data_IF_738746415972
#
_entry.id   IF_738746415972
#
_cell.length_a   1.000
_cell.length_b   1.000
_cell.length_c   1.000
_cell.angle_alpha   90.00
_cell.angle_beta   90.00
_cell.angle_gamma   90.00
#
_symmetry.space_group_name_H-M   'P 1'
#
loop_
_entity.id
_entity.type
_entity.pdbx_description
1 polymer ?
#
# COMPACT_ATOMS: atom_id res chain seq x y z
N UNK A 1 58.21 -40.73 14.30
CA UNK A 1 56.97 -41.10 13.44
C UNK A 1 55.24 -40.78 14.21
N UNK A 2 55.06 -40.06 13.86
CA UNK A 2 53.41 -39.46 14.54
C UNK A 2 53.67 -39.15 16.17
N UNK A 3 52.32 -38.37 16.41
CA UNK A 3 51.92 -36.91 15.76
C UNK A 3 51.42 -36.20 17.10
N UNK A 4 51.55 -35.06 16.81
CA UNK A 4 50.56 -34.16 18.02
C UNK A 4 49.22 -34.79 17.75
N UNK A 5 48.44 -33.91 18.60
CA UNK A 5 47.19 -33.56 19.17
C UNK A 5 46.40 -32.43 20.82
N UNK A 6 46.85 -31.93 21.14
CA UNK A 6 46.46 -31.07 22.68
C UNK A 6 45.34 -30.64 22.01
N UNK A 7 44.20 -31.01 22.66
CA UNK A 7 43.10 -30.60 22.93
C UNK A 7 42.89 -29.02 23.61
N UNK A 8 43.23 -27.65 22.83
CA UNK A 8 42.82 -26.66 23.43
C UNK A 8 41.26 -26.42 22.79
N UNK A 9 40.49 -26.16 23.84
CA UNK A 9 39.04 -25.59 24.04
C UNK A 9 38.50 -24.12 24.32
N UNK A 10 38.88 -23.08 23.73
CA UNK A 10 38.46 -21.85 24.36
C UNK A 10 37.28 -21.70 24.79
N UNK A 11 36.88 -21.37 25.66
CA UNK A 11 35.34 -21.00 26.29
C UNK A 11 35.14 -19.53 25.60
N UNK A 12 34.14 -19.62 25.24
CA UNK A 12 34.74 -17.65 24.18
C UNK A 12 32.94 -17.46 24.78
N UNK A 13 33.30 -16.73 25.92
CA UNK A 13 32.32 -16.70 26.54
C UNK A 13 31.35 -15.22 26.12
N UNK A 14 30.31 -15.01 25.22
CA UNK A 14 29.69 -14.33 24.51
C UNK A 14 28.95 -13.14 25.66
N UNK A 15 29.78 -11.78 25.36
CA UNK A 15 29.31 -10.74 25.97
C UNK A 15 28.03 -10.25 25.31
N UNK A 16 26.86 -10.61 26.22
CA UNK A 16 25.53 -9.86 25.57
C UNK A 16 25.72 -8.91 25.91
N UNK A 17 25.99 -7.64 25.50
CA UNK A 17 25.38 -6.38 25.07
C UNK A 17 24.02 -6.41 25.13
N UNK A 18 23.03 -6.20 26.25
CA UNK A 18 21.80 -5.90 26.14
C UNK A 18 21.93 -4.12 26.08
N UNK A 19 21.29 -4.29 24.89
CA UNK A 19 20.76 -2.56 24.32
C UNK A 19 19.17 -2.72 24.47
N UNK A 20 19.45 -2.00 25.75
CA UNK A 20 17.75 -1.11 26.07
C UNK A 20 17.17 0.07 25.36
N UNK A 21 16.93 -0.70 24.02
CA UNK A 21 16.40 0.20 23.08
C UNK A 21 15.35 0.83 24.17
N UNK A 22 14.93 2.48 24.64
CA UNK A 22 13.67 2.62 24.95
C UNK A 22 12.69 2.60 23.54
N UNK A 23 11.47 1.88 23.54
CA UNK A 23 10.21 1.87 23.01
C UNK A 23 9.48 3.33 22.49
N UNK A 24 10.71 4.61 22.56
CA UNK A 24 9.79 5.12 21.93
C UNK A 24 8.72 5.24 20.53
N UNK A 25 7.67 5.75 20.77
CA UNK A 25 6.90 5.34 19.28
C UNK A 25 7.73 6.32 18.38
N UNK A 26 7.99 5.52 17.12
CA UNK A 26 9.10 6.08 16.15
C UNK A 26 7.82 6.92 15.48
N UNK A 27 7.98 8.58 15.68
CA UNK A 27 6.63 8.81 14.94
C UNK A 27 7.40 8.98 13.39
N UNK A 28 6.93 8.62 12.56
CA UNK A 28 7.51 9.16 11.58
C UNK A 28 7.50 10.81 11.13
N UNK A 29 8.96 10.93 11.04
CA UNK A 29 9.33 12.02 10.46
C UNK A 29 9.10 12.38 9.46
N UNK A 30 8.10 14.02 9.44
CA UNK A 30 7.91 14.60 7.87
C UNK A 30 8.97 14.87 6.89
N UNK A 31 9.27 14.36 6.12
CA UNK A 31 9.99 15.09 4.60
C UNK A 31 10.28 16.32 5.31
N UNK A 32 11.13 17.04 4.50
CA UNK A 32 11.51 18.98 4.77
C UNK A 32 10.09 18.96 3.56
N UNK A 33 9.85 19.97 3.81
CA UNK A 33 8.53 20.24 3.11
C UNK A 33 9.15 20.61 1.18
N UNK A 34 10.22 21.34 1.34
CA UNK A 34 10.68 21.79 -0.06
C UNK A 34 11.23 20.31 -0.40
N UNK A 35 11.70 19.48 -0.09
CA UNK A 35 11.57 18.16 -0.57
C UNK A 35 10.70 17.35 -1.33
N UNK A 36 9.70 17.52 0.04
CA UNK A 36 8.79 16.66 -0.70
C UNK A 36 7.97 17.18 -1.73
N UNK A 37 8.14 18.85 -1.89
CA UNK A 37 7.79 19.65 -2.98
C UNK A 37 8.60 19.16 -4.62
N UNK A 38 9.44 18.81 -4.23
CA UNK A 38 10.47 18.93 -5.22
C UNK A 38 10.15 17.18 -6.27
N UNK A 39 9.88 16.41 -5.13
CA UNK A 39 9.31 15.09 -5.20
C UNK A 39 7.90 15.31 -6.63
N UNK A 40 6.98 15.94 -5.62
CA UNK A 40 5.91 16.29 -5.87
C UNK A 40 6.15 16.64 -7.47
N UNK A 41 6.85 17.39 -7.72
CA UNK A 41 7.08 18.28 -8.64
C UNK A 41 7.48 17.41 -10.11
N UNK A 42 8.38 16.45 -9.72
CA UNK A 42 9.22 15.31 -10.90
C UNK A 42 7.65 14.62 -10.86
N UNK A 43 7.05 13.99 -9.59
CA UNK A 43 6.08 13.33 -10.33
C UNK A 43 4.94 13.98 -10.94
N UNK A 44 4.48 15.11 -11.28
CA UNK A 44 3.69 15.64 -12.10
C UNK A 44 4.36 15.65 -13.58
N UNK A 45 5.45 15.95 -13.62
CA UNK A 45 6.19 15.60 -14.78
C UNK A 45 6.14 14.34 -15.47
N UNK A 46 5.91 13.13 -14.85
CA UNK A 46 5.86 11.94 -15.21
C UNK A 46 4.80 12.02 -15.94
N UNK A 47 3.04 12.83 -15.57
CA UNK A 47 1.64 12.18 -15.84
C UNK A 47 1.67 12.97 -16.98
N UNK A 48 0.35 12.39 -18.08
CA UNK A 48 -0.07 11.61 -19.18
C UNK A 48 -1.49 12.10 -19.05
N UNK A 49 -2.39 12.88 -19.21
CA UNK A 49 -3.49 12.88 -18.73
C UNK A 49 -4.18 12.76 -17.85
N UNK A 50 -3.14 13.00 -17.02
CA UNK A 50 -3.52 12.74 -15.69
C UNK A 50 -3.42 10.89 -14.79
N UNK A 51 -2.14 10.37 -15.59
CA UNK A 51 -2.27 8.63 -15.62
C UNK A 51 -0.61 8.63 -15.54
N UNK A 52 -0.29 7.78 -15.52
CA UNK A 52 1.52 7.12 -15.38
C UNK A 52 1.19 6.38 -16.62
N UNK A 53 2.03 6.18 -17.11
CA UNK A 53 2.01 5.41 -18.50
C UNK A 53 3.30 4.40 -18.28
N UNK A 54 3.41 2.84 -18.65
CA UNK A 54 4.72 2.22 -18.51
C UNK A 54 4.99 2.27 -19.37
N UNK A 55 5.76 2.52 -19.88
CA UNK A 55 6.51 3.26 -21.24
C UNK A 55 7.46 1.91 -21.27
N UNK A 56 8.04 0.63 -20.83
CA UNK A 56 8.90 -0.59 -20.98
C UNK A 56 7.55 -1.26 -21.83
N UNK A 57 6.20 -1.50 -21.06
CA UNK A 57 5.12 -2.80 -21.82
C UNK A 57 4.00 -1.55 -22.47
N UNK A 58 4.08 -0.73 -22.60
CA UNK A 58 3.12 -0.22 -23.26
C UNK A 58 1.82 0.16 -22.43
N UNK A 59 1.85 0.26 -21.52
CA UNK A 59 0.19 0.14 -20.91
C UNK A 59 0.15 1.60 -19.78
N UNK A 60 -0.91 2.04 -19.67
CA UNK A 60 -1.21 2.80 -18.33
C UNK A 60 -1.48 2.02 -16.90
N UNK A 61 -0.23 2.33 -15.69
CA UNK A 61 -0.02 2.02 -14.62
C UNK A 61 -1.21 2.40 -13.85
N UNK A 62 -1.85 2.07 -13.94
CA UNK A 62 -3.21 2.16 -12.43
C UNK A 62 -2.75 2.48 -10.85
N UNK A 63 -1.61 1.39 -11.01
CA UNK A 63 -1.10 1.31 -9.59
C UNK A 63 -0.10 2.03 -9.31
N UNK A 64 0.78 2.51 -10.41
CA UNK A 64 1.81 3.79 -9.46
C UNK A 64 1.27 5.22 -10.07
N UNK A 65 -0.26 5.70 -10.83
CA UNK A 65 -1.32 6.74 -11.07
C UNK A 65 -1.61 6.91 -10.12
N UNK A 66 -2.26 6.23 -8.81
CA UNK A 66 -3.00 6.00 -8.16
C UNK A 66 -2.25 6.28 -6.40
N UNK A 67 -0.92 5.92 -6.67
CA UNK A 67 0.08 6.28 -5.49
C UNK A 67 0.58 7.51 -6.20
N UNK A 68 0.37 7.91 -7.58
CA UNK A 68 0.68 9.35 -7.37
C UNK A 68 -0.31 10.49 -6.68
N UNK A 69 -1.31 10.14 -7.01
CA UNK A 69 -2.74 11.03 -6.21
C UNK A 69 -1.83 10.53 -4.92
N UNK A 70 -1.95 9.45 -3.93
CA UNK A 70 -1.83 9.55 -2.46
C UNK A 70 -0.27 10.70 -2.05
N UNK A 71 1.13 10.18 -2.99
CA UNK A 71 1.71 11.36 -2.70
C UNK A 71 1.51 12.39 -3.09
N UNK A 72 0.90 13.30 -3.79
CA UNK A 72 0.69 14.50 -4.50
C UNK A 72 -0.21 15.13 -3.21
N UNK A 73 -1.30 14.21 -2.73
CA UNK A 73 -2.08 14.63 -1.58
C UNK A 73 -1.11 15.20 0.02
N UNK A 74 -0.23 13.98 -0.16
CA UNK A 74 1.01 13.96 1.34
C UNK A 74 1.46 15.08 1.11
N UNK A 75 2.17 15.91 -0.22
CA UNK A 75 3.20 16.64 -0.31
C UNK A 75 2.42 18.05 -0.14
N UNK A 76 1.11 18.35 -0.15
CA UNK A 76 0.21 18.84 -0.23
C UNK A 76 -0.01 20.56 -0.57
N UNK A 77 1.22 20.58 -2.18
CA UNK A 77 1.14 21.90 -2.97
C UNK A 77 0.94 21.63 -4.28
N UNK A 78 -0.03 20.44 -4.49
CA UNK A 78 -0.22 20.23 -5.86
C UNK A 78 -1.78 19.69 -6.21
N UNK A 79 -2.17 20.47 -5.35
CA UNK A 79 -4.48 20.06 -5.20
C UNK A 79 -4.80 19.78 -6.86
N UNK A 80 -4.60 20.85 -8.09
CA UNK A 80 -5.26 20.69 -9.10
C UNK A 80 -4.42 19.59 -9.83
N UNK A 81 -3.35 18.68 -9.54
CA UNK A 81 -2.93 17.54 -10.40
C UNK A 81 -3.66 16.26 -9.00
N UNK A 82 -3.51 16.29 -7.96
CA UNK A 82 -3.97 15.63 -7.46
C UNK A 82 -5.92 15.35 -7.33
N UNK A 83 -6.50 16.60 -8.07
CA UNK A 83 -7.95 16.07 -8.39
C UNK A 83 -8.02 15.74 -9.72
N UNK A 84 -7.34 15.78 -10.88
CA UNK A 84 -7.07 15.26 -12.36
C UNK A 84 -6.80 13.99 -11.92
N UNK A 85 -5.91 13.18 -11.60
CA UNK A 85 -5.56 12.23 -11.11
C UNK A 85 -6.57 11.01 -10.48
N UNK A 86 -7.14 11.86 -9.24
CA UNK A 86 -7.92 10.63 -8.80
C UNK A 86 -9.06 10.57 -9.41
N UNK A 87 -9.72 11.59 -10.37
CA UNK A 87 -10.57 11.80 -11.43
C UNK A 87 -10.59 10.52 -12.15
N UNK A 88 -9.52 10.81 -12.49
CA UNK A 88 -9.00 9.65 -13.89
C UNK A 88 -8.77 8.06 -13.30
N UNK A 89 -8.51 7.94 -12.39
CA UNK A 89 -8.50 6.97 -11.91
C UNK A 89 -9.66 6.35 -11.55
N UNK A 90 -11.11 7.30 -10.96
CA UNK A 90 -11.80 6.51 -10.27
C UNK A 90 -12.73 6.52 -11.74
N UNK A 91 -12.59 7.06 -12.77
CA UNK A 91 -13.44 6.63 -14.39
C UNK A 91 -13.06 5.84 -14.26
N UNK A 92 -11.38 4.65 -14.40
CA UNK A 92 -11.17 3.57 -14.28
C UNK A 92 -10.48 2.46 -13.53
N UNK A 93 -11.63 2.64 -12.23
CA UNK A 93 -11.60 2.13 -11.55
C UNK A 93 -11.33 0.65 -11.49
N UNK A 94 -12.14 -0.30 -12.26
CA UNK A 94 -12.65 -1.07 -12.96
C UNK A 94 -11.15 -2.03 -13.43
N UNK A 95 -10.42 -0.95 -14.27
CA UNK A 95 -9.34 -1.74 -14.85
C UNK A 95 -8.08 -1.69 -13.83
N UNK A 96 -8.42 -1.02 -12.68
CA UNK A 96 -7.18 -1.39 -11.61
C UNK A 96 -7.25 -2.37 -10.93
N UNK A 97 -8.36 -2.14 -9.98
CA UNK A 97 -9.08 -3.51 -8.92
C UNK A 97 -9.15 -4.90 -9.58
N UNK A 98 -9.27 -4.94 -10.78
CA UNK A 98 -9.73 -6.36 -11.32
C UNK A 98 -8.71 -6.65 -12.54
N UNK A 99 -9.18 -8.23 -13.63
CA UNK A 99 -8.45 -8.16 -14.45
C UNK A 99 -8.92 -9.49 -14.43
N UNK A 100 -9.66 -10.13 -15.81
CA UNK A 100 -10.39 -11.32 -16.70
C UNK A 100 -11.44 -11.83 -15.36
N UNK A 101 -11.78 -11.10 -14.86
CA UNK A 101 -13.08 -11.29 -13.77
C UNK A 101 -12.62 -11.51 -12.28
N UNK A 102 -11.07 -11.56 -11.89
CA UNK A 102 -10.39 -11.43 -10.64
C UNK A 102 -10.55 -10.24 -10.41
N UNK A 103 -10.59 -9.96 -8.50
CA UNK A 103 -10.51 -8.50 -7.83
C UNK A 103 -8.97 -8.87 -6.90
N UNK A 104 -8.39 -7.92 -7.04
CA UNK A 104 -6.89 -7.99 -6.13
C UNK A 104 -7.22 -7.19 -5.30
N UNK A 105 -7.19 -7.87 -4.29
CA UNK A 105 -7.65 -7.18 -2.67
C UNK A 105 -6.63 -6.20 -2.45
N UNK A 106 -5.42 -5.92 -2.63
CA UNK A 106 -4.39 -4.85 -2.51
C UNK A 106 -4.87 -3.58 -3.27
N UNK A 107 -5.48 -4.03 -4.51
CA UNK A 107 -5.73 -2.52 -5.18
C UNK A 107 -6.99 -2.11 -4.87
N UNK A 108 -8.15 -3.12 -4.66
CA UNK A 108 -9.16 -2.88 -3.97
C UNK A 108 -9.14 -2.13 -2.58
N UNK A 109 -7.82 -2.10 -1.77
CA UNK A 109 -8.31 -1.50 -0.42
C UNK A 109 -7.53 -0.05 -1.00
N UNK A 110 -6.20 0.06 -2.01
CA UNK A 110 -5.91 1.04 -2.28
C UNK A 110 -6.63 1.86 -2.62
N UNK A 111 -7.35 1.33 -3.62
CA UNK A 111 -8.46 2.49 -4.33
C UNK A 111 -9.63 3.02 -3.17
N UNK A 112 -9.97 2.06 -2.26
CA UNK A 112 -10.84 2.66 -1.20
C UNK A 112 -10.29 3.58 -0.24
N UNK A 113 -9.03 3.38 -0.08
CA UNK A 113 -8.05 4.11 0.91
C UNK A 113 -8.33 5.77 -0.13
N UNK A 114 -7.87 5.70 -1.41
CA UNK A 114 -7.29 7.21 -2.32
C UNK A 114 -8.21 7.65 -1.78
N UNK A 115 -9.74 6.98 -2.33
CA UNK A 115 -11.50 7.99 -2.27
C UNK A 115 -12.09 8.49 -0.96
N UNK A 116 -11.12 7.55 0.30
CA UNK A 116 -11.65 8.17 1.32
C UNK A 116 -10.86 9.38 1.71
N UNK A 117 -9.17 9.60 1.29
CA UNK A 117 -8.45 10.71 0.95
C UNK A 117 -8.94 11.78 0.37
N UNK A 118 -9.84 11.76 -1.08
CA UNK A 118 -10.01 12.60 -1.66
C UNK A 118 -11.70 12.92 -0.99
N UNK A 119 -11.98 12.57 -0.17
CA UNK A 119 -13.19 12.97 0.73
C UNK A 119 -14.51 12.15 0.01
N UNK A 120 -14.41 11.08 -0.77
CA UNK A 120 -15.20 10.50 -1.69
C UNK A 120 -16.07 9.09 -0.96
N UNK A 121 -17.33 8.34 -1.48
CA UNK A 121 -17.23 7.81 -0.61
C UNK A 121 -17.05 6.32 -1.20
N UNK A 122 -17.15 5.13 -0.64
CA UNK A 122 -16.70 3.86 -1.22
C UNK A 122 -17.55 3.43 -2.48
N UNK A 123 -18.77 4.03 -3.17
CA UNK A 123 -19.37 3.46 -4.58
C UNK A 123 -18.46 4.79 -5.34
N UNK A 124 -18.47 3.51 -6.73
CA UNK A 124 -17.87 4.10 -8.05
C UNK A 124 -18.85 3.87 -8.87
N UNK A 125 -20.07 4.95 -9.30
CA UNK A 125 -20.84 4.93 -9.94
C UNK A 125 -20.16 4.50 -11.65
N UNK A 126 -19.53 4.90 -12.11
CA UNK A 126 -18.79 4.69 -13.25
C UNK A 126 -18.06 3.31 -13.17
N UNK A 127 -18.08 2.49 -12.23
CA UNK A 127 -17.61 0.87 -12.25
C UNK A 127 -18.73 0.03 -12.01
N UNK A 128 -20.02 0.55 -11.80
CA UNK A 128 -20.77 -0.04 -10.80
C UNK A 128 -20.42 -1.19 -9.89
N UNK A 129 -19.51 -0.03 -9.12
CA UNK A 129 -18.38 -0.62 -7.63
C UNK A 129 -19.00 -0.37 -6.50
N UNK A 130 -19.24 -0.63 -5.11
CA UNK A 130 -18.67 -0.68 -4.35
C UNK A 130 -17.29 -1.37 -3.34
N UNK A 131 -16.79 -0.39 -3.30
CA UNK A 131 -15.26 -0.92 -2.67
C UNK A 131 -14.97 -1.31 -1.46
N UNK A 132 -15.75 -0.88 -0.80
CA UNK A 132 -15.62 -1.43 0.48
C UNK A 132 -16.43 -2.87 0.78
N UNK A 133 -17.43 -3.05 0.33
CA UNK A 133 -18.22 -4.27 -0.50
C UNK A 133 -17.51 -5.12 -0.46
N UNK A 134 -16.65 -5.16 -1.98
CA UNK A 134 -15.69 -6.02 -2.27
C UNK A 134 -14.61 -5.78 -1.39
N UNK A 135 -14.15 -4.84 -0.82
CA UNK A 135 -12.86 -5.48 0.31
C UNK A 135 -13.37 -6.40 1.07
N UNK A 136 -14.23 -6.42 1.77
CA UNK A 136 -15.48 -7.12 2.80
C UNK A 136 -15.33 -8.62 2.04
N UNK A 137 -15.59 -8.62 0.99
CA UNK A 137 -15.69 -10.09 0.32
C UNK A 137 -14.61 -10.50 0.08
N UNK A 138 -13.45 -10.11 -0.11
CA UNK A 138 -11.96 -10.22 -0.18
C UNK A 138 -11.85 -10.94 1.27
N UNK A 139 -11.80 -10.75 2.58
CA UNK A 139 -11.82 -11.52 3.59
C UNK A 139 -12.08 -13.09 4.05
N UNK A 140 -11.01 -13.35 4.50
CA UNK A 140 -10.71 -14.97 4.55
C UNK A 140 -11.66 -14.48 6.28
N UNK A 141 -12.27 -16.14 6.58
CA UNK A 141 -12.37 -16.25 7.92
C UNK A 141 -11.38 -15.84 8.89
N UNK A 142 -9.65 -16.14 8.45
CA UNK A 142 -8.96 -16.02 9.74
C UNK A 142 -8.48 -14.32 9.51
N UNK A 143 -9.61 -13.43 8.60
CA UNK A 143 -8.82 -12.36 8.85
C UNK A 143 -8.06 -11.49 7.77
N UNK A 144 -7.12 -12.83 6.85
CA UNK A 144 -6.34 -12.29 6.06
C UNK A 144 -7.37 -11.82 4.81
N UNK A 145 -6.99 -10.66 4.18
CA UNK A 145 -7.74 -10.32 2.80
C UNK A 145 -6.60 -11.13 1.87
N UNK A 146 -7.15 -12.06 0.30
CA UNK A 146 -6.59 -12.23 -0.50
C UNK A 146 -7.71 -12.13 -1.64
N UNK A 147 -7.09 -12.10 -2.86
CA UNK A 147 -7.31 -11.79 -3.73
C UNK A 147 -8.90 -12.92 -4.35
N UNK A 148 -9.82 -12.54 -5.33
CA UNK A 148 -10.68 -13.53 -5.60
C UNK A 148 -9.58 -14.12 -6.96
N UNK A 149 -9.38 -15.31 -7.06
CA UNK A 149 -8.89 -15.72 -8.48
C UNK A 149 -7.94 -17.04 -7.67
N UNK A 150 -7.60 -18.08 -8.55
CA UNK A 150 -6.86 -19.04 -8.46
C UNK A 150 -5.23 -19.32 -8.37
N UNK A 151 -4.55 -17.63 -8.19
CA UNK A 151 -3.57 -17.63 -7.75
C UNK A 151 -3.32 -15.94 -6.75
N UNK A 152 -3.04 -16.12 -5.49
CA UNK A 152 -3.09 -15.18 -4.63
C UNK A 152 -2.13 -14.26 -4.29
N UNK A 153 -1.96 -12.92 -5.34
CA UNK A 153 -0.61 -12.60 -4.80
C UNK A 153 -0.72 -11.53 -3.63
N UNK A 154 -1.86 -11.64 -2.66
CA UNK A 154 -1.79 -10.27 -1.71
C UNK A 154 -1.04 -10.63 -0.51
N UNK A 155 0.05 -9.97 0.05
CA UNK A 155 0.95 -10.01 1.21
C UNK A 155 0.77 -9.08 1.86
N UNK A 156 1.62 -8.92 3.52
CA UNK A 156 1.22 -7.74 4.08
C UNK A 156 1.03 -6.57 3.78
N UNK A 157 1.72 -5.78 2.75
CA UNK A 157 1.19 -4.87 1.74
C UNK A 157 -0.48 -4.62 1.70
N UNK A 158 -1.18 -5.49 1.32
CA UNK A 158 -1.81 -5.45 0.79
C UNK A 158 -2.99 -5.49 2.13
N UNK A 159 -2.70 -6.70 2.87
CA UNK A 159 -2.96 -6.45 4.28
C UNK A 159 -3.19 -5.02 5.07
N UNK A 160 -2.00 -4.25 4.63
CA UNK A 160 -1.88 -3.22 5.77
C UNK A 160 -2.86 -2.10 5.02
N UNK A 161 -3.14 -1.90 3.49
CA UNK A 161 -4.25 -0.93 2.64
C UNK A 161 -5.02 -1.65 3.77
N UNK A 162 -5.57 -3.06 3.75
CA UNK A 162 -7.21 -3.10 3.88
C UNK A 162 -7.75 -2.09 5.42
N UNK A 163 -6.33 -2.66 6.47
CA UNK A 163 -6.48 -2.19 7.59
C UNK A 163 -7.07 -0.99 7.71
N UNK A 164 -6.06 0.08 6.60
CA UNK A 164 -5.95 1.73 6.52
C UNK A 164 -7.53 1.89 5.97
N UNK A 165 -7.74 1.35 4.96
CA UNK A 165 -9.18 1.56 4.03
C UNK A 165 -10.38 1.17 4.95
N UNK A 166 -10.45 -0.15 5.65
CA UNK A 166 -11.57 -0.27 6.41
C UNK A 166 -11.95 0.78 7.72
N UNK A 167 -10.61 1.78 8.56
CA UNK A 167 -10.74 2.21 9.10
C UNK A 167 -11.13 3.37 8.68
N UNK A 168 -10.57 3.66 7.63
CA UNK A 168 -10.92 5.46 7.20
C UNK A 168 -12.22 5.25 6.00
N UNK A 169 -13.14 3.90 6.28
CA UNK A 169 -14.55 3.85 5.40
C UNK A 169 -15.45 3.53 6.32
N UNK A 170 -15.24 3.47 7.78
CA UNK A 170 -16.08 3.01 8.77
C UNK A 170 -15.40 1.71 9.51
N UNK A 171 -16.53 0.55 9.82
CA UNK A 171 -15.61 0.11 10.59
C UNK A 171 -14.67 -0.74 10.31
N UNK A 172 -13.59 -1.06 11.40
CA UNK A 172 -12.46 -2.09 11.00
C UNK A 172 -12.86 -3.12 11.40
N UNK A 173 -13.07 -4.44 10.67
CA UNK A 173 -13.25 -5.57 11.24
C UNK A 173 -12.08 -5.99 11.84
N UNK A 174 -12.24 -7.02 13.15
CA UNK A 174 -10.92 -7.04 14.28
C UNK A 174 -10.02 -7.52 13.95
N UNK A 175 -10.77 -9.19 13.42
CA UNK A 175 -10.03 -10.01 12.65
C UNK A 175 -8.93 -9.67 11.77
N UNK A 176 -9.28 -8.52 10.56
CA UNK A 176 -8.46 -8.25 9.83
C UNK A 176 -7.33 -6.94 10.37
N UNK A 177 -7.66 -6.35 11.94
CA UNK A 177 -6.69 -6.11 12.42
C UNK A 177 -5.49 -6.97 13.48
N UNK A 178 -5.91 -8.19 13.55
CA UNK A 178 -5.22 -8.97 14.17
C UNK A 178 -4.60 -9.60 13.32
N UNK A 179 -4.77 -9.76 12.48
CA UNK A 179 -4.11 -10.50 11.33
C UNK A 179 -2.37 -10.11 11.07
N UNK A 180 -2.03 -8.79 11.63
CA UNK A 180 -0.83 -8.11 11.48
C UNK A 180 -0.32 -8.51 12.46
N UNK A 181 -1.08 -8.77 14.37
CA UNK A 181 -0.40 -8.80 15.58
C UNK A 181 -0.12 -10.27 15.84
#
# INVERSE_FOLDING_TARGET
MHRFRTRIRPAIAALAVGVLLPLLPMGAVAAPADKAHRAANWEVSQLRDGRINNVQFGFTDWGLTIDTYLGLVAAGNRPAQARTVIRTVSENVRKYVSYDGDFFAGAVAKALLARRVAGKDASVEAANLNLRRKLASLVAPSGRVQDSGDTDFSNTISQSFSVLAFARSGELPETVARFLL
#
